data_IF_284920500069
#
_entry.id   IF_284920500069
#
_cell.length_a   1.000
_cell.length_b   1.000
_cell.length_c   1.000
_cell.angle_alpha   90.00
_cell.angle_beta   90.00
_cell.angle_gamma   90.00
#
_symmetry.space_group_name_H-M   'P 1'
#
loop_
_entity.id
_entity.type
_entity.pdbx_description
1 polymer ?
#
# COMPACT_ATOMS: atom_id res chain seq x y z
N UNK A 1 12.42 4.69 -3.14
CA UNK A 1 11.76 5.15 -4.03
C UNK A 1 12.13 5.18 -5.69
N UNK A 2 11.60 4.52 -6.74
CA UNK A 2 12.30 5.01 -8.06
C UNK A 2 10.66 6.38 -8.37
N UNK A 3 11.71 7.34 -8.58
CA UNK A 3 11.17 8.85 -9.07
C UNK A 3 10.31 8.44 -10.42
N UNK A 4 8.95 8.59 -10.17
CA UNK A 4 7.90 8.28 -11.21
C UNK A 4 8.34 9.29 -12.83
N UNK A 5 9.52 9.78 -12.51
CA UNK A 5 10.07 10.42 -13.76
C UNK A 5 11.46 10.05 -13.42
N UNK A 6 11.92 8.73 -13.57
CA UNK A 6 13.50 8.53 -14.59
C UNK A 6 12.83 8.58 -16.28
N UNK A 7 13.79 10.23 -16.59
CA UNK A 7 13.52 10.49 -18.25
C UNK A 7 14.09 9.09 -18.32
N UNK A 8 12.93 9.10 -19.57
CA UNK A 8 13.54 8.15 -20.39
C UNK A 8 15.11 8.33 -21.11
N UNK A 9 16.06 8.05 -20.26
CA UNK A 9 17.60 8.41 -21.40
C UNK A 9 17.43 7.46 -22.31
N UNK A 10 17.15 7.93 -23.89
CA UNK A 10 17.25 7.92 -25.24
C UNK A 10 18.67 7.22 -25.15
N UNK A 11 19.03 5.99 -25.79
CA UNK A 11 20.87 5.78 -25.86
C UNK A 11 21.41 6.67 -26.86
N UNK A 12 20.77 7.61 -27.35
CA UNK A 12 21.53 8.96 -27.99
C UNK A 12 21.17 10.33 -27.10
N UNK A 13 22.29 10.63 -27.43
CA UNK A 13 22.61 12.09 -26.38
C UNK A 13 21.03 13.45 -27.06
N UNK A 14 20.84 14.30 -26.34
CA UNK A 14 19.62 14.49 -26.73
C UNK A 14 20.14 16.09 -27.46
N UNK A 15 19.76 15.61 -28.77
CA UNK A 15 20.24 16.77 -29.90
C UNK A 15 19.76 17.76 -30.00
N UNK A 16 20.28 19.00 -30.95
CA UNK A 16 20.24 20.32 -30.83
C UNK A 16 18.70 20.45 -31.26
N UNK A 17 18.18 20.25 -31.21
CA UNK A 17 16.61 20.53 -31.90
C UNK A 17 16.00 19.97 -30.06
N UNK A 18 16.28 19.07 -29.31
CA UNK A 18 15.87 18.75 -27.99
C UNK A 18 16.33 19.88 -27.07
N UNK A 19 17.78 20.10 -27.43
CA UNK A 19 17.87 21.53 -26.67
C UNK A 19 17.38 22.21 -26.66
N UNK A 20 16.68 23.07 -27.68
CA UNK A 20 16.26 24.19 -27.80
C UNK A 20 14.57 24.11 -27.35
N UNK A 21 14.44 23.22 -27.78
CA UNK A 21 12.75 23.03 -27.00
C UNK A 21 12.50 22.88 -24.92
N UNK A 22 13.85 21.97 -24.65
CA UNK A 22 14.16 22.03 -23.35
C UNK A 22 14.52 23.70 -22.74
N UNK A 23 15.17 24.38 -23.91
CA UNK A 23 15.33 25.49 -23.31
C UNK A 23 14.60 26.86 -23.35
N UNK A 24 13.35 26.60 -24.65
CA UNK A 24 12.06 27.75 -24.76
C UNK A 24 11.14 27.07 -23.29
N UNK A 25 11.03 25.87 -23.11
CA UNK A 25 10.27 25.80 -22.30
C UNK A 25 10.50 26.04 -20.67
N UNK A 26 12.05 26.14 -20.66
CA UNK A 26 12.70 26.96 -19.25
C UNK A 26 12.21 28.77 -19.39
N UNK A 27 12.30 28.70 -20.47
CA UNK A 27 12.09 30.71 -20.93
C UNK A 27 10.59 30.33 -20.25
N UNK A 28 9.93 29.79 -20.66
CA UNK A 28 8.17 29.93 -21.03
C UNK A 28 7.96 29.91 -19.47
N UNK A 29 9.47 29.67 -18.43
CA UNK A 29 8.80 29.02 -17.00
C UNK A 29 8.04 27.90 -16.51
N UNK A 30 7.53 26.82 -17.60
CA UNK A 30 6.82 25.80 -17.62
C UNK A 30 8.42 24.52 -17.26
N UNK A 31 8.99 24.54 -16.97
CA UNK A 31 10.08 24.15 -16.53
C UNK A 31 11.41 24.60 -15.32
N UNK A 32 11.28 24.59 -14.40
CA UNK A 32 12.63 25.00 -13.87
C UNK A 32 13.79 23.67 -13.09
N UNK A 33 14.98 24.27 -13.65
CA UNK A 33 16.36 24.22 -13.10
C UNK A 33 16.39 23.74 -11.90
N UNK A 34 16.55 22.30 -10.92
CA UNK A 34 16.77 21.85 -10.13
C UNK A 34 18.19 21.91 -9.67
N UNK A 35 18.87 21.92 -8.38
CA UNK A 35 20.53 22.68 -7.98
C UNK A 35 21.31 21.51 -8.44
N UNK A 36 20.59 19.75 -8.87
CA UNK A 36 21.00 18.91 -8.77
C UNK A 36 21.26 18.59 -10.66
N UNK A 37 20.85 19.97 -11.26
CA UNK A 37 20.96 20.35 -12.61
C UNK A 37 19.91 19.39 -13.35
N UNK A 38 18.69 18.70 -12.62
CA UNK A 38 17.85 18.09 -13.14
C UNK A 38 16.62 19.08 -13.32
N UNK A 39 15.41 19.02 -14.30
CA UNK A 39 14.79 19.68 -14.63
C UNK A 39 13.21 19.50 -13.83
N UNK A 40 12.29 20.10 -13.28
CA UNK A 40 11.14 19.93 -13.03
C UNK A 40 10.14 20.90 -13.59
N UNK A 41 8.66 20.31 -13.78
CA UNK A 41 8.20 21.39 -14.38
C UNK A 41 7.51 22.22 -13.11
N UNK A 42 7.55 23.73 -13.17
CA UNK A 42 7.28 24.94 -12.33
C UNK A 42 6.27 24.82 -11.66
N UNK A 43 4.84 24.90 -12.64
CA UNK A 43 3.82 24.14 -11.37
C UNK A 43 3.78 23.46 -10.50
N UNK A 44 4.42 22.20 -10.23
CA UNK A 44 4.45 21.28 -10.12
C UNK A 44 5.55 21.49 -8.79
N UNK A 45 6.48 21.98 -8.95
CA UNK A 45 7.59 22.70 -8.09
C UNK A 45 6.86 23.61 -7.06
N UNK A 46 5.97 24.32 -7.87
CA UNK A 46 5.27 25.85 -6.71
C UNK A 46 4.43 24.74 -6.01
N UNK A 47 3.52 23.90 -6.37
CA UNK A 47 2.85 22.94 -5.42
C UNK A 47 3.35 22.29 -4.22
N UNK A 48 4.33 21.23 -4.95
CA UNK A 48 5.25 20.86 -3.80
C UNK A 48 5.93 21.66 -2.96
N UNK A 49 6.04 23.26 -3.04
CA UNK A 49 6.76 23.78 -2.36
C UNK A 49 5.68 24.51 -1.21
N UNK A 50 5.04 24.90 -1.43
CA UNK A 50 3.93 25.01 -0.73
C UNK A 50 3.38 24.04 0.20
N UNK A 51 2.73 22.97 -0.51
CA UNK A 51 2.72 21.68 0.60
C UNK A 51 4.00 21.80 1.94
N UNK A 52 5.12 21.55 0.88
CA UNK A 52 6.14 21.20 2.12
C UNK A 52 6.66 22.48 2.65
N UNK A 53 6.41 23.41 2.43
CA UNK A 53 6.74 24.63 3.67
C UNK A 53 5.99 25.53 3.71
N UNK A 54 4.64 25.80 3.43
CA UNK A 54 3.47 26.40 4.14
C UNK A 54 2.56 25.76 4.54
N UNK A 55 1.49 24.63 3.91
CA UNK A 55 0.81 23.92 4.47
C UNK A 55 1.03 23.25 5.30
N UNK A 56 2.05 22.29 5.29
CA UNK A 56 2.70 21.63 6.39
C UNK A 56 2.76 22.17 7.53
N UNK A 57 2.77 23.48 7.40
CA UNK A 57 3.12 24.05 9.09
C UNK A 57 1.52 24.64 9.47
N UNK A 58 0.32 24.49 8.55
CA UNK A 58 -1.14 24.74 8.81
C UNK A 58 -1.75 23.81 8.96
N UNK A 59 -1.87 23.03 9.83
CA UNK A 59 -2.52 21.90 9.40
C UNK A 59 -4.21 21.99 9.20
N UNK A 60 -4.97 22.88 9.74
CA UNK A 60 -5.81 23.28 9.04
C UNK A 60 -6.03 23.66 7.69
N UNK A 61 -5.40 24.58 7.23
CA UNK A 61 -5.29 24.79 6.08
C UNK A 61 -5.13 23.79 4.86
N UNK A 62 -3.99 23.06 5.49
CA UNK A 62 -3.98 21.17 4.89
C UNK A 62 -5.37 20.45 4.59
N UNK A 63 -5.92 20.15 5.68
CA UNK A 63 -7.24 19.82 5.91
C UNK A 63 -8.13 19.77 5.28
N UNK A 64 -8.22 21.18 4.95
CA UNK A 64 -9.09 21.94 4.30
C UNK A 64 -9.32 21.68 2.38
N UNK A 65 -7.74 22.02 2.34
CA UNK A 65 -7.69 22.00 0.26
C UNK A 65 -7.52 20.72 0.68
N UNK A 66 -7.33 19.53 1.10
CA UNK A 66 -6.97 18.14 0.83
C UNK A 66 -8.60 17.51 0.95
N UNK A 67 -9.53 17.77 1.86
CA UNK A 67 -10.95 17.65 1.75
C UNK A 67 -11.35 18.54 0.76
N UNK A 68 -10.95 19.69 0.12
CA UNK A 68 -11.60 20.28 -1.17
C UNK A 68 -11.59 19.58 -2.65
N UNK A 69 -10.03 19.34 -2.51
CA UNK A 69 -9.61 18.58 -3.82
C UNK A 69 -10.50 17.14 -3.51
N UNK A 70 -10.21 15.97 -2.69
CA UNK A 70 -10.78 14.93 -2.63
C UNK A 70 -12.58 14.82 -2.99
N UNK A 71 -12.97 15.88 -2.48
CA UNK A 71 -14.30 16.25 -2.62
C UNK A 71 -15.04 16.32 -3.93
N UNK A 72 -13.84 17.29 -4.88
CA UNK A 72 -13.84 17.60 -6.14
C UNK A 72 -13.77 16.69 -7.06
N UNK A 73 -12.87 15.64 -6.74
CA UNK A 73 -12.77 14.37 -7.30
C UNK A 73 -13.38 13.61 -7.15
N UNK A 74 -13.88 13.20 -6.19
CA UNK A 74 -15.25 12.45 -5.82
C UNK A 74 -16.12 12.63 -6.59
N UNK A 75 -17.31 14.09 -6.77
CA UNK A 75 -18.05 14.33 -7.55
C UNK A 75 -17.81 14.42 -9.16
N UNK A 76 -16.58 13.96 -9.38
CA UNK A 76 -16.25 14.04 -10.67
C UNK A 76 -16.26 12.50 -11.32
N UNK A 77 -16.07 11.37 -10.13
CA UNK A 77 -15.50 10.39 -10.69
C UNK A 77 -15.97 9.17 -10.02
N UNK A 78 -16.93 9.42 -9.18
CA UNK A 78 -17.51 8.11 -8.65
C UNK A 78 -18.25 7.07 -9.56
N UNK A 79 -18.87 7.71 -10.80
CA UNK A 79 -19.24 6.92 -11.26
C UNK A 79 -18.39 6.46 -12.24
N UNK A 80 -17.00 6.75 -11.86
CA UNK A 80 -16.23 6.13 -13.46
C UNK A 80 -15.14 4.79 -13.15
N UNK A 81 -15.74 3.46 -13.11
CA UNK A 81 -14.68 2.21 -13.16
C UNK A 81 -13.37 2.22 -13.64
N UNK A 82 -13.50 2.75 -15.00
CA UNK A 82 -11.79 2.85 -15.12
C UNK A 82 -10.86 3.72 -14.25
N UNK A 83 -9.96 2.86 -13.26
CA UNK A 83 -9.01 3.24 -12.72
C UNK A 83 -7.53 4.24 -13.61
N UNK A 84 -7.67 3.87 -14.73
CA UNK A 84 -6.59 4.71 -16.01
C UNK A 84 -7.55 6.01 -16.35
N UNK A 85 -8.51 6.53 -16.05
CA UNK A 85 -9.45 7.74 -16.25
C UNK A 85 -8.32 8.66 -15.61
N UNK A 86 -8.29 9.68 -15.73
CA UNK A 86 -7.52 10.67 -15.51
C UNK A 86 -7.75 11.04 -14.16
N UNK A 87 -9.17 11.39 -13.72
CA UNK A 87 -9.64 12.26 -12.33
C UNK A 87 -9.88 10.77 -11.53
N UNK A 88 -10.38 9.31 -11.68
CA UNK A 88 -10.75 8.55 -10.79
C UNK A 88 -9.08 8.18 -10.50
N UNK A 89 -8.00 8.24 -11.40
CA UNK A 89 -6.46 8.44 -11.10
C UNK A 89 -6.69 9.49 -10.12
N UNK A 90 -6.77 10.59 -10.37
CA UNK A 90 -6.61 11.72 -9.21
C UNK A 90 -7.37 11.37 -8.00
N UNK A 91 -8.25 10.80 -7.78
CA UNK A 91 -9.45 10.48 -6.41
C UNK A 91 -8.68 9.85 -6.11
N UNK A 92 -7.84 8.77 -6.32
CA UNK A 92 -7.25 7.42 -5.55
C UNK A 92 -6.13 7.52 -5.26
N UNK A 93 -5.15 8.36 -5.79
CA UNK A 93 -4.00 9.11 -5.58
C UNK A 93 -4.36 10.02 -4.38
N UNK A 94 -5.25 10.99 -3.82
CA UNK A 94 -6.01 11.86 -3.11
C UNK A 94 -6.12 10.76 -1.84
N UNK A 95 -6.98 9.92 -2.19
CA UNK A 95 -7.85 8.69 -1.05
C UNK A 95 -6.65 7.67 -0.58
N UNK A 96 -5.09 7.42 -1.45
CA UNK A 96 -4.21 6.49 -0.62
C UNK A 96 -3.48 7.13 0.87
N UNK A 97 -3.79 6.12 1.13
CA UNK A 97 -3.29 5.99 2.92
C UNK A 97 -1.60 6.67 3.43
N UNK A 98 -1.13 5.85 2.27
CA UNK A 98 0.17 6.69 1.98
C UNK A 98 0.66 8.08 1.88
N UNK A 99 -0.07 8.65 0.96
CA UNK A 99 -0.61 10.27 0.92
C UNK A 99 -1.06 10.94 2.45
N UNK A 100 -2.00 10.62 2.26
CA UNK A 100 -2.63 10.95 4.05
C UNK A 100 -1.49 11.01 4.78
N UNK A 101 -0.59 9.66 5.16
CA UNK A 101 0.39 9.54 6.47
C UNK A 101 1.54 10.53 5.82
N UNK A 102 1.82 10.68 4.51
CA UNK A 102 2.63 11.29 4.31
C UNK A 102 2.58 12.92 4.45
N UNK A 103 1.11 13.29 4.53
CA UNK A 103 0.40 14.68 4.75
C UNK A 103 0.90 15.23 6.01
N UNK A 104 1.35 13.98 6.64
CA UNK A 104 1.31 14.71 8.56
C UNK A 104 0.19 15.30 9.31
N UNK A 105 -0.68 15.18 8.32
CA UNK A 105 -1.80 15.20 9.46
C UNK A 105 -2.32 13.94 10.49
N UNK A 106 -3.09 14.90 11.71
CA UNK A 106 -3.58 14.14 12.74
C UNK A 106 -4.76 13.55 12.26
N UNK A 107 -5.06 12.00 13.19
CA UNK A 107 -5.89 10.82 12.54
C UNK A 107 -7.59 11.52 12.70
N UNK A 108 -7.56 12.35 13.70
CA UNK A 108 -9.15 12.73 13.36
C UNK A 108 -9.59 13.85 11.83
N UNK A 109 -8.53 14.41 11.46
CA UNK A 109 -7.93 15.43 10.52
C UNK A 109 -8.27 14.32 8.73
N UNK A 110 -7.54 13.35 9.10
CA UNK A 110 -8.08 12.62 8.22
C UNK A 110 -9.07 11.48 7.93
N UNK A 111 -9.51 11.36 9.11
CA UNK A 111 -11.24 11.05 9.20
C UNK A 111 -11.99 11.79 8.51
N UNK A 112 -11.91 12.94 9.30
CA UNK A 112 -12.82 14.31 8.39
C UNK A 112 -12.83 14.33 7.02
N UNK A 113 -11.18 13.96 6.19
CA UNK A 113 -11.12 14.25 4.84
C UNK A 113 -12.04 12.95 4.30
N UNK A 114 -11.96 12.06 4.90
CA UNK A 114 -12.38 10.68 4.53
C UNK A 114 -14.16 10.99 4.05
N UNK A 115 -14.63 11.38 5.65
CA UNK A 115 -16.15 11.47 6.11
C UNK A 115 -16.93 12.49 4.97
N UNK A 116 -15.91 13.78 4.69
CA UNK A 116 -16.42 14.96 3.73
C UNK A 116 -16.54 14.18 2.28
N UNK A 117 -16.12 12.95 1.89
CA UNK A 117 -15.96 12.84 0.50
C UNK A 117 -17.01 11.40 0.42
N UNK A 118 -17.52 10.93 1.77
CA UNK A 118 -18.39 9.63 2.19
C UNK A 118 -19.71 9.64 1.21
N UNK A 119 -20.26 10.51 1.15
CA UNK A 119 -21.60 10.73 0.62
C UNK A 119 -21.54 10.64 -1.09
N UNK A 120 -20.40 10.37 -1.96
CA UNK A 120 -19.81 9.69 -3.21
C UNK A 120 -19.02 9.15 -3.23
N UNK A 121 -18.74 8.26 -2.18
CA UNK A 121 -17.78 7.21 -2.31
C UNK A 121 -17.89 5.82 -1.15
N UNK A 122 -19.08 5.95 -0.42
CA UNK A 122 -19.70 4.99 0.35
C UNK A 122 -19.94 3.49 -0.21
N UNK A 123 -19.94 3.62 -1.47
CA UNK A 123 -19.85 2.34 -2.46
C UNK A 123 -19.10 1.90 -3.26
N UNK A 124 -17.26 2.50 -3.17
CA UNK A 124 -16.51 2.30 -3.59
C UNK A 124 -15.35 1.36 -2.70
N UNK A 125 -15.40 0.04 -3.15
CA UNK A 125 -14.50 -0.68 -2.49
C UNK A 125 -13.03 -0.51 -2.50
N UNK A 126 -12.30 0.72 -3.03
CA UNK A 126 -11.14 1.45 -2.89
C UNK A 126 -11.52 2.62 -1.74
N UNK A 127 -12.37 3.47 -1.47
CA UNK A 127 -12.15 3.79 -0.74
C UNK A 127 -12.15 3.63 0.90
N UNK A 128 -12.99 2.49 0.82
CA UNK A 128 -13.01 1.65 2.06
C UNK A 128 -11.80 1.39 2.32
N UNK A 129 -10.89 0.74 1.04
CA UNK A 129 -9.91 -0.39 1.33
C UNK A 129 -8.69 0.99 2.31
N UNK A 130 -8.78 2.48 1.27
CA UNK A 130 -7.52 3.22 2.11
C UNK A 130 -8.15 3.97 3.33
N UNK A 131 -9.09 3.71 3.52
CA UNK A 131 -9.64 4.16 5.20
C UNK A 131 -9.07 2.70 6.27
N UNK A 132 -9.42 1.14 5.66
CA UNK A 132 -9.07 0.39 6.19
C UNK A 132 -7.63 0.37 6.68
N UNK A 133 -6.53 0.80 5.75
CA UNK A 133 -5.53 0.59 5.43
C UNK A 133 -4.89 1.83 6.67
N UNK A 134 -5.23 2.83 6.31
CA UNK A 134 -4.83 3.82 7.53
C UNK A 134 -5.17 3.23 8.70
N UNK A 135 -6.01 3.36 9.26
CA UNK A 135 -6.41 2.49 10.49
C UNK A 135 -5.69 1.62 11.24
N UNK A 136 -5.76 0.01 9.99
CA UNK A 136 -4.04 -0.19 10.71
C UNK A 136 -3.11 -0.13 10.51
N UNK A 137 -2.37 1.21 9.73
CA UNK A 137 -0.77 1.65 9.84
C UNK A 137 -1.03 2.31 11.64
N UNK A 138 -2.32 2.70 11.52
CA UNK A 138 -2.78 3.46 13.35
C UNK A 138 -2.84 2.99 14.68
N UNK A 139 -2.84 1.51 13.83
CA UNK A 139 -3.08 -0.15 15.01
C UNK A 139 -4.50 0.25 15.08
N UNK A 140 -5.23 0.99 15.05
CA UNK A 140 -6.57 0.84 15.25
C UNK A 140 -7.20 -0.24 14.35
N UNK A 141 -7.31 -1.72 14.75
CA UNK A 141 -7.56 -2.99 13.91
C UNK A 141 -9.13 -3.10 14.29
N UNK A 142 -9.61 -2.73 14.92
CA UNK A 142 -11.01 -3.01 15.03
C UNK A 142 -11.62 -2.21 13.83
N UNK A 143 -11.55 -1.13 14.04
CA UNK A 143 -11.54 0.06 12.50
C UNK A 143 -11.32 -0.34 11.58
N UNK A 144 -10.24 -0.82 10.85
CA UNK A 144 -9.91 -1.72 10.07
C UNK A 144 -10.55 -2.37 9.70
N UNK A 145 -11.14 -3.58 10.77
CA UNK A 145 -11.82 -4.49 10.42
C UNK A 145 -13.28 -4.30 9.97
N UNK A 146 -14.08 -3.37 10.46
CA UNK A 146 -14.65 -2.60 10.35
C UNK A 146 -15.44 -1.95 9.04
N UNK A 147 -14.13 -1.05 8.23
CA UNK A 147 -13.75 -0.93 6.91
C UNK A 147 -13.64 -1.68 5.99
N UNK A 148 -13.17 -2.75 6.07
CA UNK A 148 -12.67 -3.76 5.15
C UNK A 148 -13.92 -4.67 5.14
N UNK A 149 -15.01 -4.72 6.35
CA UNK A 149 -16.07 -5.51 6.12
C UNK A 149 -17.21 -4.72 4.77
N UNK A 150 -17.41 -3.11 5.31
CA UNK A 150 -17.59 -1.94 4.01
C UNK A 150 -16.85 -2.24 3.07
N UNK A 151 -16.00 -2.44 2.54
CA UNK A 151 -14.75 -2.82 1.03
C UNK A 151 -15.46 -4.12 0.74
N UNK A 152 -15.72 -4.93 1.10
CA UNK A 152 -16.27 -6.16 1.09
C UNK A 152 -18.06 -6.31 0.61
N UNK A 153 -18.94 -5.41 1.28
CA UNK A 153 -19.83 -5.54 0.49
C UNK A 153 -20.49 -4.07 -0.47
N UNK A 154 -19.07 -3.81 -1.28
CA UNK A 154 -19.32 -3.03 -2.04
C UNK A 154 -19.46 -3.74 -3.56
N UNK A 155 -19.41 -3.48 -5.02
CA UNK A 155 -19.09 -4.33 -5.76
C UNK A 155 -17.99 -4.04 -6.29
N UNK A 156 -17.89 -5.54 -6.83
CA UNK A 156 -15.76 -6.07 -6.77
C UNK A 156 -15.38 -6.23 -5.24
N UNK A 157 -15.42 -5.73 -4.37
CA UNK A 157 -14.47 -5.20 -3.49
C UNK A 157 -14.71 -6.92 -2.72
N UNK A 158 -15.20 -7.81 -2.79
CA UNK A 158 -15.25 -9.21 -2.21
C UNK A 158 -14.36 -10.23 -2.38
N UNK A 159 -13.93 -9.87 -4.24
CA UNK A 159 -13.06 -10.53 -5.11
C UNK A 159 -11.66 -9.74 -5.04
N UNK A 160 -11.95 -8.15 -4.84
CA UNK A 160 -10.59 -7.21 -4.91
C UNK A 160 -9.29 -8.58 -3.89
N UNK A 161 -8.24 -8.22 -5.02
CA UNK A 161 -7.05 -8.97 -4.39
C UNK A 161 -6.54 -7.66 -3.03
N UNK A 162 -6.43 -6.58 -3.50
CA UNK A 162 -6.06 -5.71 -2.69
C UNK A 162 -6.88 -5.58 -1.10
N UNK A 163 -8.35 -5.64 -1.55
CA UNK A 163 -9.19 -5.79 -0.41
C UNK A 163 -9.11 -7.31 0.25
N UNK A 164 -8.73 -8.46 0.01
CA UNK A 164 -8.33 -9.74 0.50
C UNK A 164 -6.70 -9.72 1.40
N UNK A 165 -6.14 -8.96 0.66
CA UNK A 165 -4.30 -9.07 1.42
C UNK A 165 -4.85 -7.72 2.31
N UNK A 166 -5.56 -6.89 2.41
CA UNK A 166 -5.44 -6.18 3.22
C UNK A 166 -6.28 -6.69 4.78
N UNK A 167 -7.49 -7.50 4.21
CA UNK A 167 -8.16 -8.64 5.37
C UNK A 167 -7.02 -9.28 5.68
N UNK A 168 -6.65 -9.76 5.33
CA UNK A 168 -5.69 -10.54 6.04
C UNK A 168 -4.44 -10.34 6.61
N UNK A 169 -3.61 -9.54 6.11
CA UNK A 169 -2.87 -8.46 7.56
C UNK A 169 -3.40 -7.93 8.25
N UNK A 170 -4.63 -7.60 8.25
CA UNK A 170 -5.65 -7.40 9.60
C UNK A 170 -5.61 -8.35 10.60
N UNK A 171 -6.31 -9.46 10.17
CA UNK A 171 -6.38 -10.87 11.27
C UNK A 171 -5.24 -11.32 11.51
N UNK A 172 -3.91 -11.16 11.17
CA UNK A 172 -2.75 -11.09 11.40
C UNK A 172 -2.24 -10.35 12.42
N UNK A 173 -2.72 -9.55 12.16
CA UNK A 173 -2.49 -8.29 12.85
C UNK A 173 -3.18 -8.39 14.51
N UNK A 174 -4.40 -8.68 14.45
CA UNK A 174 -5.16 -8.79 15.17
C UNK A 174 -4.43 -10.05 16.11
N UNK A 175 -4.67 -11.13 15.88
CA UNK A 175 -3.83 -12.29 16.90
C UNK A 175 -2.63 -12.38 17.47
N UNK A 176 -1.71 -11.53 16.81
CA UNK A 176 -0.89 -10.74 17.27
C UNK A 176 -0.45 -9.89 18.60
N UNK A 177 -2.00 -9.26 18.73
CA UNK A 177 -2.29 -8.47 19.76
C UNK A 177 -2.35 -9.23 21.16
N UNK A 178 -3.02 -10.61 21.13
CA UNK A 178 -3.45 -11.61 22.22
C UNK A 178 -2.60 -13.07 21.71
N UNK A 179 -1.06 -13.49 21.64
CA UNK A 179 -1.25 -14.68 20.94
C UNK A 179 -1.12 -15.59 22.29
N UNK A 180 -1.24 -15.60 22.96
CA UNK A 180 -1.87 -16.68 24.33
C UNK A 180 -3.08 -17.13 23.91
N UNK A 181 -3.56 -16.67 23.07
CA UNK A 181 -4.96 -17.09 22.82
C UNK A 181 -5.97 -17.86 21.73
N UNK A 182 -5.63 -19.33 21.83
CA UNK A 182 -5.39 -20.30 20.69
C UNK A 182 -7.03 -19.98 19.17
N UNK A 183 -7.69 -19.33 20.07
CA UNK A 183 -8.85 -19.07 19.20
C UNK A 183 -8.69 -18.15 18.04
N UNK A 184 -8.22 -16.94 18.83
CA UNK A 184 -7.48 -15.62 17.72
C UNK A 184 -6.27 -16.09 17.16
N UNK A 185 -5.74 -16.72 17.28
CA UNK A 185 -4.19 -17.14 16.46
C UNK A 185 -4.83 -18.49 15.34
N UNK A 186 -5.72 -19.29 16.23
CA UNK A 186 -6.56 -20.50 14.56
C UNK A 186 -7.20 -19.89 13.87
N UNK A 187 -7.99 -18.18 13.97
CA UNK A 187 -8.73 -17.68 13.59
C UNK A 187 -8.22 -17.11 12.55
N UNK A 188 -6.75 -16.96 12.45
CA UNK A 188 -5.76 -16.05 11.84
C UNK A 188 -5.44 -16.96 10.83
N UNK A 189 -5.05 -18.74 11.06
CA UNK A 189 -4.58 -19.48 10.20
C UNK A 189 -4.90 -19.08 8.67
N UNK A 190 -6.14 -19.38 8.52
CA UNK A 190 -6.99 -19.04 6.85
C UNK A 190 -6.29 -17.57 5.64
N UNK A 191 -5.89 -16.93 7.06
CA UNK A 191 -5.35 -15.48 6.43
C UNK A 191 -3.98 -15.66 5.42
N UNK A 192 -3.09 -16.16 6.14
CA UNK A 192 -1.72 -16.92 5.19
C UNK A 192 -2.24 -18.06 4.15
N UNK A 193 -3.29 -18.69 4.05
CA UNK A 193 -3.60 -19.23 2.80
C UNK A 193 -4.57 -18.12 1.86
N UNK A 194 -5.45 -16.93 2.30
CA UNK A 194 -6.09 -16.24 1.46
C UNK A 194 -5.05 -15.50 0.95
N UNK A 195 -3.46 -15.21 1.34
CA UNK A 195 -2.69 -14.52 1.10
C UNK A 195 -1.72 -15.11 0.02
N UNK A 196 -1.87 -16.34 0.18
CA UNK A 196 -1.06 -17.24 -1.05
C UNK A 196 -1.59 -17.60 -1.90
N UNK A 197 -2.85 -18.09 -1.55
CA UNK A 197 -4.59 -17.79 -2.61
C UNK A 197 -4.13 -16.59 -3.78
N UNK A 198 -4.42 -15.47 -3.27
CA UNK A 198 -4.06 -13.97 -3.88
C UNK A 198 -2.74 -14.04 -5.19
N UNK A 199 -1.28 -14.50 -3.97
CA UNK A 199 -0.37 -14.24 -4.45
C UNK A 199 -0.06 -15.76 -5.85
N UNK A 200 -0.86 -16.68 -5.45
CA UNK A 200 -0.62 -17.83 -6.82
C UNK A 200 -1.72 -17.19 -7.91
N UNK A 201 -2.79 -16.86 -7.90
CA UNK A 201 -3.92 -16.55 -8.78
C UNK A 201 -3.52 -15.60 -9.00
N UNK A 202 -2.73 -14.20 -9.05
CA UNK A 202 -2.33 -13.51 -9.46
C UNK A 202 -0.96 -12.95 -10.19
N UNK A 203 0.06 -14.05 -9.43
CA UNK A 203 1.67 -13.79 -9.63
C UNK A 203 2.10 -12.16 -9.59
N UNK A 204 2.33 -11.90 -10.79
CA UNK A 204 3.41 -10.80 -11.04
C UNK A 204 2.40 -9.55 -10.52
N UNK A 205 1.05 -9.55 -10.46
CA UNK A 205 -0.09 -8.93 -11.07
C UNK A 205 -0.19 -8.39 -9.61
N UNK A 206 0.58 -9.16 -8.21
CA UNK A 206 -0.21 -8.83 -6.54
C UNK A 206 1.45 -9.10 -6.09
N UNK A 207 2.40 -8.29 -6.40
CA UNK A 207 2.99 -7.99 -5.45
C UNK A 207 3.54 -7.50 -4.31
N UNK A 208 2.24 -7.16 -3.68
CA UNK A 208 1.77 -6.38 -2.29
C UNK A 208 1.47 -8.03 -1.47
N UNK A 209 0.88 -9.04 -2.21
CA UNK A 209 0.12 -10.38 -1.53
C UNK A 209 1.95 -10.93 -1.18
N UNK A 210 2.85 -11.17 -2.05
CA UNK A 210 4.02 -11.79 -1.44
C UNK A 210 4.36 -10.49 -0.21
N UNK A 211 4.38 -9.03 -0.07
CA UNK A 211 5.45 -8.56 0.54
C UNK A 211 5.03 -8.43 1.88
N UNK A 212 3.05 -8.66 1.53
CA UNK A 212 2.28 -8.92 3.15
C UNK A 212 2.78 -10.56 4.01
N UNK A 213 2.48 -11.43 2.88
CA UNK A 213 3.00 -13.23 3.47
C UNK A 213 4.38 -12.91 3.82
N UNK A 214 5.09 -12.62 3.16
CA UNK A 214 6.53 -12.48 3.42
C UNK A 214 6.74 -12.10 4.92
N UNK A 215 6.30 -10.82 4.73
CA UNK A 215 6.37 -9.97 5.99
C UNK A 215 5.82 -9.88 7.12
N UNK A 216 4.58 -10.22 7.01
CA UNK A 216 3.56 -10.28 8.23
C UNK A 216 3.04 -11.86 8.57
N UNK A 217 3.31 -12.68 7.30
CA UNK A 217 3.25 -14.31 7.72
C UNK A 217 3.81 -14.10 8.87
N UNK A 218 5.19 -14.12 8.48
CA UNK A 218 6.72 -14.14 9.20
C UNK A 218 6.91 -13.56 11.15
N UNK A 219 6.35 -12.64 10.78
CA UNK A 219 5.92 -12.00 12.33
C UNK A 219 4.79 -12.62 12.75
N UNK A 220 4.31 -13.05 12.22
CA UNK A 220 2.80 -13.77 12.88
C UNK A 220 3.44 -14.88 13.54
N UNK A 221 3.94 -16.34 12.54
CA UNK A 221 4.40 -17.25 13.09
C UNK A 221 5.57 -17.44 13.89
N UNK A 222 6.62 -16.89 14.02
CA UNK A 222 7.07 -16.05 15.18
C UNK A 222 6.96 -15.42 16.31
N UNK A 223 5.83 -14.95 16.56
CA UNK A 223 5.43 -14.62 17.86
C UNK A 223 3.84 -15.38 18.25
N UNK A 224 2.96 -15.97 17.09
CA UNK A 224 2.11 -17.01 17.85
C UNK A 224 2.33 -18.41 17.35
N UNK A 225 3.35 -19.15 16.51
CA UNK A 225 3.41 -20.48 16.37
C UNK A 225 3.51 -21.04 17.37
N UNK A 226 4.28 -20.98 18.79
CA UNK A 226 4.35 -21.77 19.92
C UNK A 226 2.63 -22.26 20.40
N UNK A 227 1.92 -21.75 19.72
CA UNK A 227 0.22 -21.67 19.55
C UNK A 227 -0.62 -22.32 19.12
N UNK A 228 0.01 -22.91 17.76
CA UNK A 228 -0.67 -23.78 16.56
C UNK A 228 -0.07 -24.60 16.96
N UNK A 229 -0.86 -26.09 16.40
CA UNK A 229 -0.67 -27.58 16.50
C UNK A 229 0.75 -27.62 15.96
N UNK A 230 1.27 -28.82 15.53
CA UNK A 230 2.63 -28.78 14.72
C UNK A 230 2.59 -29.00 13.34
N UNK A 231 0.79 -29.26 13.33
CA UNK A 231 0.45 -29.09 11.74
C UNK A 231 0.46 -28.35 10.78
N UNK A 232 -0.46 -27.33 11.65
CA UNK A 232 -0.56 -25.74 11.54
C UNK A 232 0.42 -25.06 11.19
N UNK A 233 1.31 -25.46 12.38
CA UNK A 233 2.76 -24.73 12.20
C UNK A 233 3.59 -24.73 10.92
N UNK A 234 3.73 -26.37 10.60
CA UNK A 234 4.12 -26.54 8.87
C UNK A 234 3.51 -25.81 7.96
N UNK A 235 2.39 -26.21 7.87
CA UNK A 235 1.50 -25.99 6.80
C UNK A 235 1.92 -24.58 7.00
N UNK A 236 1.51 -23.61 7.60
CA UNK A 236 1.72 -22.32 7.68
C UNK A 236 3.32 -21.77 7.08
N UNK A 237 4.31 -22.31 7.54
CA UNK A 237 5.61 -21.83 7.27
C UNK A 237 5.96 -22.41 5.76
N UNK A 238 5.29 -23.57 5.14
CA UNK A 238 5.31 -23.92 4.08
C UNK A 238 4.66 -23.05 3.03
N UNK A 239 3.44 -22.58 3.24
CA UNK A 239 2.43 -21.62 2.60
C UNK A 239 3.46 -20.42 2.68
N UNK A 240 4.28 -19.76 3.70
CA UNK A 240 5.10 -18.33 3.52
C UNK A 240 6.73 -18.92 2.39
N UNK A 241 7.14 -20.16 2.76
CA UNK A 241 8.47 -20.23 2.26
C UNK A 241 7.92 -20.63 0.78
N UNK A 242 7.04 -21.04 0.28
CA UNK A 242 6.20 -21.06 -1.01
C UNK A 242 6.14 -20.06 -1.60
N UNK A 243 5.56 -19.17 -0.44
CA UNK A 243 5.45 -17.86 -0.99
C UNK A 243 6.67 -16.62 -1.29
N UNK A 244 7.29 -16.59 -0.44
CA UNK A 244 8.61 -16.27 -0.98
C UNK A 244 9.31 -16.28 -2.20
N UNK A 245 9.27 -17.83 -2.16
CA UNK A 245 9.79 -18.59 -3.43
C UNK A 245 9.30 -17.97 -4.87
N UNK A 246 7.72 -18.10 -4.92
CA UNK A 246 7.09 -17.76 -6.07
C UNK A 246 7.03 -16.18 -6.36
N UNK A 247 6.96 -15.44 -5.36
CA UNK A 247 7.82 -14.47 -5.40
C UNK A 247 9.00 -13.39 -6.44
N UNK A 248 9.66 -14.74 -5.22
CA UNK A 248 11.23 -14.45 -6.66
C UNK A 248 11.10 -14.24 -7.37
N UNK A 249 10.72 -15.42 -7.86
CA UNK A 249 10.48 -15.94 -9.57
C UNK A 249 9.52 -15.17 -10.21
N UNK A 250 8.15 -13.98 -9.74
CA UNK A 250 7.43 -13.82 -10.32
C UNK A 250 7.13 -12.20 -10.34
N UNK A 251 7.71 -11.55 -9.05
CA UNK A 251 8.26 -10.37 -9.54
C UNK A 251 9.74 -10.07 -9.32
N UNK A 252 10.69 -10.39 -10.58
CA UNK A 252 12.40 -10.47 -10.19
C UNK A 252 12.67 -8.98 -9.60
N UNK A 253 11.84 -7.79 -10.79
CA UNK A 253 12.83 -6.61 -11.11
C UNK A 253 11.46 -5.39 -9.78
N UNK A 254 10.64 -6.22 -8.93
CA UNK A 254 10.20 -5.53 -7.73
C UNK A 254 10.85 -5.59 -6.58
N UNK A 255 11.74 -4.49 -6.56
CA UNK A 255 12.31 -3.71 -5.29
C UNK A 255 11.57 -4.37 -3.58
N UNK A 256 10.36 -3.95 -3.56
CA UNK A 256 9.56 -4.37 -2.62
C UNK A 256 9.56 -5.88 -2.64
N UNK A 257 9.44 -6.48 -3.37
CA UNK A 257 9.29 -8.09 -3.23
C UNK A 257 10.59 -8.90 -3.14
N UNK A 258 11.53 -7.93 -3.81
CA UNK A 258 13.10 -8.79 -3.22
C UNK A 258 13.38 -8.23 -1.94
N UNK A 259 13.54 -7.13 -1.54
CA UNK A 259 13.62 -6.83 0.16
C UNK A 259 12.90 -7.75 0.67
N UNK A 260 11.60 -7.75 0.12
CA UNK A 260 10.95 -8.72 1.68
C UNK A 260 11.23 -10.07 1.25
N UNK A 261 11.60 -10.77 0.38
CA UNK A 261 12.49 -11.85 0.27
C UNK A 261 13.89 -11.91 0.89
N UNK A 262 14.50 -11.27 0.68
CA UNK A 262 15.82 -10.97 1.29
C UNK A 262 16.05 -10.65 2.63
N UNK A 263 15.16 -10.14 3.51
CA UNK A 263 14.85 -9.84 4.80
C UNK A 263 14.06 -11.32 5.26
N UNK A 264 13.50 -11.47 5.09
CA UNK A 264 12.33 -13.01 5.38
C UNK A 264 12.47 -14.14 5.23
N UNK A 265 13.53 -14.17 4.13
CA UNK A 265 13.97 -15.96 3.61
C UNK A 265 14.28 -16.50 4.09
N UNK A 266 15.79 -16.26 5.05
CA UNK A 266 16.59 -16.41 5.90
C UNK A 266 15.88 -16.56 7.31
N UNK A 267 14.88 -15.71 7.85
CA UNK A 267 13.83 -15.88 9.16
C UNK A 267 12.96 -16.96 8.69
N UNK A 268 12.68 -17.31 7.74
CA UNK A 268 11.70 -18.43 7.42
C UNK A 268 12.49 -20.01 7.71
N UNK A 269 13.41 -19.98 7.04
CA UNK A 269 14.53 -21.27 7.52
C UNK A 269 14.88 -21.16 8.92
N UNK A 270 15.10 -20.55 9.87
CA UNK A 270 15.66 -19.94 11.50
C UNK A 270 14.05 -20.33 11.88
N UNK A 271 12.81 -20.35 11.46
CA UNK A 271 11.64 -20.60 12.01
C UNK A 271 11.63 -22.16 12.16
N UNK A 272 12.06 -22.33 10.50
CA UNK A 272 11.73 -24.37 10.39
C UNK A 272 12.39 -24.99 11.14
N UNK A 273 14.13 -24.53 11.10
CA UNK A 273 14.65 -25.08 12.17
C UNK A 273 14.12 -24.88 13.71
N UNK A 274 13.48 -24.50 14.13
CA UNK A 274 13.17 -24.53 15.49
C UNK A 274 11.45 -24.49 15.61
N UNK A 275 11.06 -25.32 14.78
CA UNK A 275 10.07 -26.08 14.42
C UNK A 275 9.17 -26.76 15.48
N UNK A 276 8.16 -26.55 16.23
CA UNK A 276 7.61 -27.88 17.80
C UNK A 276 7.95 -29.22 17.08
N UNK A 277 8.58 -29.61 18.22
CA UNK A 277 8.89 -31.19 17.46
C UNK A 277 10.36 -31.40 17.29
N UNK A 278 11.17 -30.35 17.52
CA UNK A 278 12.59 -30.55 16.61
C UNK A 278 13.59 -30.26 18.27
N UNK A 279 14.35 -30.85 18.68
CA UNK A 279 14.87 -30.59 20.06
C UNK A 279 15.89 -29.57 19.36
N UNK A 280 16.67 -28.93 20.37
CA UNK A 280 17.75 -28.26 20.54
C UNK A 280 19.04 -28.43 21.25
#
# INVERSE_FOLDING_TARGET
MADLLEIVSHPSAPDHSHRIAVNALVGMNLLVRTGDGRLRCRQRTIADTVVRNVLRHRKEDLEWVIAKLLLFYAGQAWHITDNQHRDRSAMIKLLNHETMRSLNLDADAVRRIYDAAHQFLQDDHHYWLQRAEYEAEQGRLDLATNHLAAAKGCPDGSEDRLVVTAEAKVRLGYSMQDPANPQLVRAAVPAVHDLFKVATKYRGKAPHAFVVLAREGSRWLEKCGGTLTPQEYVEVLDRIAEGIALGKKCCPENHQVGYAVDEYGPKIEELRGRGPGIPV
#
